data_IF_450448533525
#
_entry.id   IF_450448533525
#
_cell.length_a   1.000
_cell.length_b   1.000
_cell.length_c   1.000
_cell.angle_alpha   90.00
_cell.angle_beta   90.00
_cell.angle_gamma   90.00
#
_symmetry.space_group_name_H-M   'P 1'
#
loop_
_entity.id
_entity.type
_entity.pdbx_description
1 polymer ?
#
# COMPACT_ATOMS: atom_id res chain seq x y z
N UNK A 1 -12.21 38.16 -50.54
CA UNK A 1 -12.10 37.92 -49.62
C UNK A 1 -11.99 36.72 -49.78
N UNK A 2 -11.04 35.48 -49.22
CA UNK A 2 -10.83 34.56 -48.94
C UNK A 2 -11.04 34.05 -47.57
N UNK A 3 -11.91 33.07 -47.41
CA UNK A 3 -12.56 32.14 -45.85
C UNK A 3 -11.26 31.51 -46.53
N UNK A 4 -10.56 31.39 -45.17
CA UNK A 4 -9.65 30.17 -44.43
C UNK A 4 -10.52 29.63 -43.82
N UNK A 5 -10.40 27.77 -43.83
CA UNK A 5 -11.16 26.85 -43.23
C UNK A 5 -10.30 26.78 -41.84
N UNK A 6 -10.77 26.66 -40.58
CA UNK A 6 -10.12 26.01 -39.41
C UNK A 6 -10.11 24.59 -39.29
N UNK A 7 -9.13 24.29 -39.53
CA UNK A 7 -8.63 22.98 -39.13
C UNK A 7 -8.40 22.79 -37.69
N UNK A 8 -9.56 22.21 -37.28
CA UNK A 8 -9.21 21.69 -35.40
C UNK A 8 -8.63 20.61 -35.47
N UNK A 9 -7.05 20.66 -35.39
CA UNK A 9 -6.50 19.41 -34.88
C UNK A 9 -7.33 19.04 -33.26
N UNK A 10 -7.47 17.49 -33.85
CA UNK A 10 -7.71 16.66 -32.45
C UNK A 10 -5.62 16.42 -32.34
N UNK A 11 -5.55 16.83 -30.91
CA UNK A 11 -4.46 16.37 -30.39
C UNK A 11 -5.11 14.94 -30.06
N UNK A 12 -4.27 13.84 -30.72
CA UNK A 12 -4.69 12.15 -30.31
C UNK A 12 -3.64 12.33 -29.36
N UNK A 13 -3.72 11.99 -27.80
CA UNK A 13 -2.97 12.13 -26.79
C UNK A 13 -2.75 10.33 -27.56
N UNK A 14 -1.13 10.59 -27.12
CA UNK A 14 -0.67 9.29 -26.84
C UNK A 14 -0.78 8.80 -25.93
N UNK A 15 -0.40 7.28 -26.17
CA UNK A 15 -1.00 6.37 -24.93
C UNK A 15 0.33 6.75 -23.83
N UNK A 16 0.54 6.37 -22.93
CA UNK A 16 1.33 6.97 -21.64
C UNK A 16 1.99 5.21 -21.99
N UNK A 17 3.09 5.52 -21.56
CA UNK A 17 3.95 4.53 -21.72
C UNK A 17 5.22 4.41 -20.71
N UNK A 18 5.20 3.27 -20.00
CA UNK A 18 5.89 2.89 -18.53
C UNK A 18 7.48 2.75 -19.78
N UNK A 19 8.60 2.95 -19.76
CA UNK A 19 10.36 2.42 -20.13
C UNK A 19 10.84 1.37 -19.36
N UNK A 20 11.31 0.78 -20.32
CA UNK A 20 11.92 -0.73 -19.74
C UNK A 20 13.43 -0.39 -19.90
N UNK A 21 13.88 -1.28 -20.81
CA UNK A 21 15.58 -1.38 -20.93
C UNK A 21 15.85 -0.51 -22.47
N UNK A 22 16.56 -0.45 -22.73
CA UNK A 22 17.62 0.24 -23.66
C UNK A 22 16.57 0.70 -25.20
N UNK A 23 15.64 1.88 -24.36
CA UNK A 23 14.69 2.84 -24.92
C UNK A 23 13.40 1.90 -25.12
N UNK A 24 13.30 1.01 -25.03
CA UNK A 24 11.78 -0.07 -25.53
C UNK A 24 10.81 0.05 -23.98
N UNK A 25 10.15 0.55 -24.56
CA UNK A 25 8.48 0.63 -23.61
C UNK A 25 7.53 -0.15 -23.84
N UNK A 26 6.72 -0.14 -23.01
CA UNK A 26 5.42 -0.49 -22.60
C UNK A 26 4.22 0.06 -22.48
N UNK A 27 2.98 -0.10 -23.34
CA UNK A 27 1.61 0.71 -23.07
C UNK A 27 1.30 0.23 -21.64
N UNK A 28 0.71 1.67 -20.87
CA UNK A 28 0.23 1.47 -19.70
C UNK A 28 -1.31 1.05 -19.92
N UNK A 29 -1.98 -0.21 -19.16
CA UNK A 29 -3.08 -0.53 -19.56
C UNK A 29 -4.01 0.75 -18.72
N UNK A 30 -5.40 0.12 -19.26
CA UNK A 30 -6.80 1.01 -19.12
C UNK A 30 -6.69 1.14 -17.25
N UNK A 31 -6.54 -0.12 -16.85
CA UNK A 31 -6.23 -0.29 -15.15
C UNK A 31 -5.26 0.72 -14.85
N UNK A 32 -4.19 1.03 -15.37
CA UNK A 32 -3.33 1.96 -14.83
C UNK A 32 -1.66 1.22 -15.04
N UNK A 33 -1.88 0.06 -15.24
CA UNK A 33 -0.63 -1.09 -14.73
C UNK A 33 0.49 -0.97 -16.03
N UNK A 34 1.50 -0.65 -15.69
CA UNK A 34 2.62 -1.81 -17.00
C UNK A 34 2.72 -3.09 -16.15
N UNK A 35 2.45 -3.67 -17.28
CA UNK A 35 2.92 -5.39 -17.29
C UNK A 35 2.39 -5.99 -15.99
N UNK A 36 1.17 -5.35 -15.32
CA UNK A 36 1.00 -5.67 -14.04
C UNK A 36 1.67 -5.02 -13.10
N UNK A 37 2.26 -3.86 -12.80
CA UNK A 37 2.52 -3.60 -11.70
C UNK A 37 1.81 -1.42 -11.51
N UNK A 38 1.25 -1.53 -10.46
CA UNK A 38 1.43 0.36 -10.45
C UNK A 38 2.17 0.99 -10.42
N UNK A 39 2.04 2.53 -10.67
CA UNK A 39 3.73 3.30 -11.11
C UNK A 39 3.07 3.63 -9.17
N UNK A 40 4.35 3.75 -8.68
CA UNK A 40 4.68 4.56 -7.35
C UNK A 40 5.66 5.63 -7.45
N UNK A 41 6.42 6.39 -8.62
CA UNK A 41 7.45 6.98 -8.11
C UNK A 41 8.62 7.12 -7.69
N UNK A 42 9.05 7.82 -7.55
CA UNK A 42 10.62 7.76 -6.14
C UNK A 42 9.76 8.95 -4.99
N UNK A 43 10.51 8.09 -4.34
CA UNK A 43 10.32 8.93 -2.94
C UNK A 43 11.58 10.47 -3.03
N UNK A 44 10.88 11.10 -2.12
CA UNK A 44 11.85 12.61 -2.32
C UNK A 44 13.09 12.63 -1.64
N UNK A 45 14.03 13.13 -1.89
CA UNK A 45 16.03 13.02 -1.51
C UNK A 45 15.69 13.50 -0.16
N UNK A 46 16.13 12.98 1.02
CA UNK A 46 16.26 13.41 2.13
C UNK A 46 15.43 12.51 3.01
N UNK A 47 14.50 11.20 2.88
CA UNK A 47 13.16 11.63 3.13
C UNK A 47 13.51 9.97 3.74
N UNK A 48 14.67 9.28 3.98
CA UNK A 48 14.96 8.08 4.16
C UNK A 48 16.14 8.28 5.00
N UNK A 49 15.80 7.20 6.10
CA UNK A 49 16.77 6.79 6.96
C UNK A 49 17.61 5.05 6.88
N UNK A 50 18.73 5.54 6.83
CA UNK A 50 19.56 3.85 7.24
C UNK A 50 19.03 3.05 7.98
N UNK A 51 18.64 1.33 7.70
CA UNK A 51 18.55 0.99 8.68
C UNK A 51 19.75 0.31 9.05
N UNK A 52 19.70 0.13 10.48
CA UNK A 52 20.68 -0.11 11.26
C UNK A 52 21.45 -1.11 10.65
N UNK A 53 22.95 -1.47 10.65
CA UNK A 53 23.83 -3.10 10.48
C UNK A 53 23.00 -4.08 10.96
N UNK A 54 22.51 -3.88 12.45
CA UNK A 54 22.27 -5.18 13.20
C UNK A 54 20.86 -5.71 12.79
N UNK A 55 20.28 -5.06 11.53
CA UNK A 55 19.07 -5.46 11.17
C UNK A 55 18.77 -5.55 9.58
N UNK A 56 20.10 -4.90 8.75
CA UNK A 56 20.20 -5.09 7.36
C UNK A 56 22.06 -5.51 7.10
N UNK A 57 20.85 -6.44 5.56
CA UNK A 57 22.61 -6.53 5.04
C UNK A 57 22.72 -5.82 4.12
N UNK A 58 24.19 -5.00 3.87
CA UNK A 58 24.61 -4.14 3.18
C UNK A 58 23.59 -2.94 3.07
N UNK A 59 23.49 -1.85 2.23
CA UNK A 59 22.84 -0.81 2.76
C UNK A 59 21.09 -0.88 2.30
N UNK A 60 20.32 -0.52 3.37
CA UNK A 60 19.24 -0.39 3.40
C UNK A 60 18.77 0.80 3.90
N UNK A 61 17.92 1.40 3.16
CA UNK A 61 17.42 2.83 3.52
C UNK A 61 15.59 2.52 3.77
N UNK A 62 15.21 3.30 4.47
CA UNK A 62 13.67 3.25 4.45
C UNK A 62 13.17 4.45 5.26
N UNK A 63 11.65 4.79 5.19
CA UNK A 63 11.12 5.96 5.82
C UNK A 63 11.14 5.71 7.01
N UNK A 64 11.47 6.67 8.28
CA UNK A 64 10.92 6.72 9.33
C UNK A 64 10.30 6.30 10.07
N UNK A 65 9.14 6.06 9.70
CA UNK A 65 7.74 5.99 10.32
C UNK A 65 8.14 3.99 10.36
N UNK A 66 8.58 3.58 8.75
CA UNK A 66 8.58 2.19 8.74
C UNK A 66 9.53 1.75 9.21
N UNK A 67 11.02 2.71 9.34
CA UNK A 67 11.90 1.76 10.47
C UNK A 67 11.49 1.89 11.75
N UNK A 68 11.06 2.89 12.37
CA UNK A 68 10.51 2.50 13.50
C UNK A 68 9.97 1.33 14.36
N UNK A 69 8.83 1.24 13.26
CA UNK A 69 8.03 -0.65 13.09
C UNK A 69 9.18 -1.25 12.58
N UNK A 70 9.71 -2.08 11.92
CA UNK A 70 11.11 -2.50 11.56
C UNK A 70 11.61 -2.58 12.87
N UNK A 71 12.42 -1.99 13.29
CA UNK A 71 12.88 -2.28 14.35
C UNK A 71 12.25 -3.21 15.81
N UNK A 72 10.86 -2.35 16.05
CA UNK A 72 9.85 -3.37 16.86
C UNK A 72 9.46 -4.48 16.13
N UNK A 73 9.71 -5.22 15.09
CA UNK A 73 9.43 -6.21 14.81
C UNK A 73 10.72 -7.21 15.06
N UNK A 74 12.17 -6.64 14.56
CA UNK A 74 13.05 -7.26 14.24
C UNK A 74 13.18 -7.55 15.90
N UNK A 75 13.28 -7.27 17.44
CA UNK A 75 13.41 -7.20 18.09
C UNK A 75 12.41 -8.21 18.91
N UNK A 76 10.90 -8.04 17.99
CA UNK A 76 10.41 -9.61 18.64
C UNK A 76 10.64 -10.96 18.05
N UNK A 77 10.93 -10.75 17.00
CA UNK A 77 11.28 -11.92 16.02
C UNK A 77 12.91 -12.81 16.58
N UNK A 78 13.75 -11.97 17.14
CA UNK A 78 14.87 -11.79 17.90
C UNK A 78 15.25 -12.57 19.36
N UNK A 79 13.99 -12.18 19.70
CA UNK A 79 13.17 -12.86 21.37
C UNK A 79 12.37 -14.27 20.95
N UNK A 80 12.01 -14.38 19.51
CA UNK A 80 11.04 -15.83 19.50
C UNK A 80 11.74 -16.89 18.85
N UNK A 81 11.79 -18.35 19.96
CA UNK A 81 12.53 -19.28 19.25
C UNK A 81 12.01 -20.08 18.22
N UNK A 82 10.65 -19.52 17.69
CA UNK A 82 9.88 -19.60 16.58
C UNK A 82 10.11 -19.36 15.39
N UNK A 83 11.24 -18.90 15.65
CA UNK A 83 12.03 -18.10 14.22
C UNK A 83 13.29 -19.13 13.40
N UNK A 84 13.93 -19.45 14.04
CA UNK A 84 14.73 -20.52 13.98
C UNK A 84 15.61 -19.57 13.05
N UNK A 85 16.39 -18.56 13.64
CA UNK A 85 17.44 -18.09 12.63
C UNK A 85 17.22 -16.69 13.33
N UNK A 86 18.31 -15.75 11.60
CA UNK A 86 17.92 -14.33 12.37
C UNK A 86 17.24 -13.48 10.95
N UNK A 87 15.95 -12.97 11.06
CA UNK A 87 15.66 -11.77 10.15
C UNK A 87 16.61 -10.59 9.99
N UNK A 88 16.52 -10.57 8.73
CA UNK A 88 16.92 -9.38 8.06
C UNK A 88 16.51 -8.64 6.97
N UNK A 89 16.54 -7.33 6.74
CA UNK A 89 16.82 -6.66 5.67
C UNK A 89 17.33 -6.50 4.69
N UNK A 90 17.44 -7.39 3.65
CA UNK A 90 18.01 -7.62 2.47
C UNK A 90 18.17 -6.35 1.30
N UNK A 91 16.91 -6.14 1.22
CA UNK A 91 16.61 -4.79 -0.18
C UNK A 91 15.55 -4.31 0.42
N UNK A 92 15.96 -2.71 0.17
CA UNK A 92 14.92 -1.62 0.93
C UNK A 92 14.26 -0.54 -0.19
N UNK A 93 14.63 0.75 0.03
CA UNK A 93 14.67 1.89 -0.78
C UNK A 93 15.28 1.57 -2.24
N UNK A 94 15.00 1.29 -2.97
CA UNK A 94 15.39 1.18 -4.54
C UNK A 94 14.83 2.37 -5.40
N UNK A 95 16.11 3.43 -6.04
CA UNK A 95 15.99 4.28 -6.51
C UNK A 95 15.17 4.16 -8.37
N UNK A 96 14.90 5.00 -9.25
CA UNK A 96 14.45 4.30 -10.20
C UNK A 96 15.46 4.12 -11.38
N UNK A 97 16.34 4.60 -11.19
CA UNK A 97 17.96 4.09 -11.87
C UNK A 97 18.05 2.83 -11.76
N UNK A 98 18.40 2.24 -10.08
CA UNK A 98 18.75 1.20 -9.79
C UNK A 98 17.45 0.38 -10.13
N UNK A 99 16.38 0.49 -9.73
CA UNK A 99 15.47 -0.54 -10.79
C UNK A 99 15.57 -0.43 -12.00
N UNK A 100 15.68 0.41 -12.74
CA UNK A 100 16.07 -0.21 -14.27
C UNK A 100 17.19 -1.20 -14.12
N UNK A 101 18.18 -1.00 -13.56
CA UNK A 101 19.61 -1.95 -13.55
C UNK A 101 19.01 -3.22 -12.71
N UNK A 102 18.47 -2.85 -12.46
CA UNK A 102 17.32 -4.43 -11.37
C UNK A 102 16.75 -5.17 -12.70
N UNK A 103 15.88 -4.42 -13.04
CA UNK A 103 14.70 -5.24 -14.32
C UNK A 103 15.59 -5.64 -15.41
N UNK A 104 16.73 -5.04 -15.63
CA UNK A 104 17.55 -5.07 -17.11
C UNK A 104 18.37 -6.40 -16.78
N UNK A 105 19.10 -6.56 -15.64
CA UNK A 105 19.30 -8.03 -15.68
C UNK A 105 18.71 -9.03 -14.97
N UNK A 106 17.92 -8.48 -14.76
CA UNK A 106 16.59 -9.60 -14.61
C UNK A 106 16.15 -10.61 -15.84
N UNK A 107 16.27 -12.07 -15.76
CA UNK A 107 16.15 -12.97 -17.08
C UNK A 107 16.59 -11.89 -18.60
N UNK A 108 17.96 -11.81 -18.85
CA UNK A 108 18.54 -10.66 -19.58
C UNK A 108 18.08 -10.71 -21.04
N UNK A 109 17.76 -12.07 -21.21
CA UNK A 109 17.75 -12.25 -22.62
C UNK A 109 15.45 -12.89 -22.87
N UNK A 110 15.16 -12.59 -21.91
CA UNK A 110 13.54 -12.49 -21.93
C UNK A 110 13.16 -11.08 -22.45
N UNK A 111 11.51 -11.37 -22.81
CA UNK A 111 10.74 -9.96 -23.13
C UNK A 111 10.49 -9.15 -21.24
N UNK A 112 10.41 -8.39 -22.19
CA UNK A 112 10.09 -7.05 -20.81
C UNK A 112 8.44 -7.82 -19.89
N UNK A 113 7.74 -8.79 -20.48
CA UNK A 113 6.53 -8.90 -19.78
C UNK A 113 7.25 -10.18 -19.09
N UNK A 114 7.82 -10.93 -19.77
CA UNK A 114 8.71 -12.12 -18.66
C UNK A 114 9.63 -11.72 -17.52
N UNK A 115 10.34 -10.36 -17.38
CA UNK A 115 11.00 -9.76 -16.57
C UNK A 115 9.80 -9.67 -15.65
N UNK A 116 9.25 -8.97 -15.97
CA UNK A 116 7.88 -8.30 -15.11
C UNK A 116 7.23 -9.17 -14.17
N UNK A 117 7.82 -10.57 -14.36
CA UNK A 117 6.89 -11.52 -13.59
C UNK A 117 7.72 -11.44 -11.77
N UNK A 118 9.00 -11.27 -12.48
CA UNK A 118 9.63 -11.30 -11.01
C UNK A 118 10.54 -9.98 -10.83
N UNK A 119 10.37 -8.89 -11.52
CA UNK A 119 11.00 -7.53 -11.18
C UNK A 119 9.93 -6.42 -11.93
N UNK A 120 9.77 -5.31 -11.22
CA UNK A 120 8.77 -4.76 -11.48
C UNK A 120 9.58 -3.51 -12.63
N UNK A 121 9.09 -2.93 -13.51
CA UNK A 121 9.40 -1.81 -14.49
C UNK A 121 10.01 -0.54 -13.57
N UNK A 122 10.64 -0.24 -14.04
CA UNK A 122 11.42 1.16 -13.51
C UNK A 122 9.99 2.17 -13.07
N UNK A 123 10.05 2.65 -11.78
CA UNK A 123 8.71 3.86 -11.49
C UNK A 123 7.67 2.97 -11.50
N UNK A 124 8.07 1.52 -11.05
CA UNK A 124 6.65 0.89 -10.79
C UNK A 124 6.74 0.00 -9.74
N UNK A 125 7.93 -0.07 -9.19
CA UNK A 125 8.68 -0.67 -7.80
C UNK A 125 8.17 -0.48 -6.87
N UNK A 126 7.53 -1.12 -5.59
CA UNK A 126 6.89 -0.69 -4.66
C UNK A 126 8.17 -0.08 -3.81
N UNK A 127 9.51 -1.02 -3.63
CA UNK A 127 10.66 -0.63 -3.11
C UNK A 127 10.83 1.29 -3.55
N UNK A 128 10.40 1.79 -4.43
CA UNK A 128 11.00 3.40 -4.56
C UNK A 128 10.34 4.20 -3.99
N UNK A 129 9.46 3.77 -3.13
CA UNK A 129 8.18 4.50 -1.95
C UNK A 129 9.10 4.41 -1.13
N UNK A 130 9.78 3.82 -0.39
CA UNK A 130 10.63 3.64 0.90
C UNK A 130 10.37 3.42 1.84
N UNK A 131 8.94 2.41 1.84
CA UNK A 131 8.09 1.91 2.63
C UNK A 131 7.96 0.56 2.36
N UNK A 132 8.90 -0.20 1.54
CA UNK A 132 8.49 -1.53 1.59
C UNK A 132 10.39 -1.85 1.29
N UNK A 133 10.62 -3.40 2.11
CA UNK A 133 11.43 -4.20 2.25
C UNK A 133 11.10 -5.96 1.45
N UNK A 134 12.75 -6.70 1.64
CA UNK A 134 12.77 -7.80 1.49
C UNK A 134 13.36 -8.00 3.02
N UNK A 135 12.57 -9.02 3.49
CA UNK A 135 13.67 -10.11 4.46
C UNK A 135 14.01 -11.24 3.92
N UNK A 136 15.01 -11.36 4.53
CA UNK A 136 15.73 -12.66 4.53
C UNK A 136 16.33 -13.01 5.90
N UNK A 137 16.77 -14.46 6.12
CA UNK A 137 17.05 -15.33 7.06
C UNK A 137 18.37 -15.45 6.99
N UNK A 138 19.45 -15.49 8.34
CA UNK A 138 20.56 -16.09 8.84
C UNK A 138 20.75 -17.16 9.63
N UNK A 139 21.76 -18.16 9.78
CA UNK A 139 22.47 -18.57 8.27
C UNK A 139 22.05 -18.72 7.33
N UNK A 140 22.95 -18.26 6.06
CA UNK A 140 22.31 -18.52 4.65
C UNK A 140 22.25 -19.94 4.50
N UNK A 141 21.26 -20.50 3.45
CA UNK A 141 21.29 -21.79 3.36
C UNK A 141 21.75 -22.57 2.28
N UNK A 142 22.10 -21.67 1.39
CA UNK A 142 22.94 -21.61 -0.13
C UNK A 142 21.63 -21.94 -1.52
N UNK A 143 20.65 -21.97 -0.77
CA UNK A 143 19.36 -22.23 -1.84
C UNK A 143 19.08 -21.70 -2.50
N UNK A 144 19.16 -22.22 -4.16
CA UNK A 144 19.18 -21.64 -5.20
C UNK A 144 17.43 -20.84 -5.60
N UNK A 145 16.32 -21.43 -5.19
CA UNK A 145 15.13 -20.76 -5.35
C UNK A 145 14.55 -19.73 -4.07
N UNK A 146 15.20 -18.60 -4.17
CA UNK A 146 14.67 -17.93 -3.28
C UNK A 146 12.92 -18.25 -2.74
N UNK A 147 12.22 -18.63 -3.65
CA UNK A 147 10.65 -18.53 -3.23
C UNK A 147 10.71 -19.72 -2.43
N UNK A 148 10.65 -20.95 -2.57
CA UNK A 148 10.54 -21.69 -2.22
C UNK A 148 11.85 -22.11 -0.68
N UNK A 149 12.68 -21.28 -0.87
CA UNK A 149 13.53 -21.06 0.09
C UNK A 149 13.59 -20.21 1.32
N UNK A 150 12.84 -19.11 1.45
CA UNK A 150 12.02 -18.22 2.03
C UNK A 150 10.87 -18.78 2.23
N UNK A 151 9.83 -19.47 1.85
CA UNK A 151 8.57 -19.59 2.24
C UNK A 151 8.32 -21.24 2.91
N UNK A 152 9.80 -22.22 2.58
CA UNK A 152 9.83 -23.08 3.73
C UNK A 152 10.21 -22.63 5.41
N UNK A 153 10.91 -21.62 5.70
CA UNK A 153 11.88 -20.71 7.17
C UNK A 153 10.68 -21.04 7.72
N UNK A 154 10.80 -21.39 9.61
CA UNK A 154 10.23 -21.16 9.96
C UNK A 154 10.21 -19.53 10.68
N UNK A 155 10.90 -18.81 10.49
CA UNK A 155 10.68 -17.17 10.19
C UNK A 155 9.93 -17.02 8.92
N UNK A 156 9.45 -17.33 8.17
CA UNK A 156 8.61 -16.71 7.22
C UNK A 156 7.05 -17.73 7.74
N UNK A 157 6.69 -18.36 8.52
CA UNK A 157 5.92 -18.56 9.25
C UNK A 157 5.32 -17.81 10.42
N UNK A 158 6.64 -17.02 11.24
CA UNK A 158 6.43 -16.43 12.30
C UNK A 158 6.12 -14.80 11.54
N UNK A 159 6.98 -14.44 10.42
CA UNK A 159 6.30 -12.98 9.72
C UNK A 159 5.32 -13.19 9.03
N UNK A 160 4.45 -14.45 8.34
CA UNK A 160 3.18 -14.15 8.03
C UNK A 160 1.94 -14.50 9.39
N UNK A 161 2.46 -14.60 10.32
CA UNK A 161 1.68 -14.78 11.51
C UNK A 161 1.50 -13.24 12.45
N UNK A 162 2.95 -12.62 12.25
CA UNK A 162 3.04 -11.24 13.13
C UNK A 162 3.54 -9.97 12.70
N UNK A 163 3.92 -9.61 11.68
CA UNK A 163 3.90 -8.75 10.57
C UNK A 163 3.48 -7.88 10.38
N UNK A 164 1.84 -8.10 10.57
CA UNK A 164 0.80 -7.63 10.67
C UNK A 164 0.54 -6.58 11.14
N UNK A 165 0.65 -7.10 13.25
CA UNK A 165 0.83 -6.50 14.22
C UNK A 165 2.00 -5.26 14.12
N UNK A 166 3.05 -5.25 13.08
CA UNK A 166 4.20 -3.95 13.53
C UNK A 166 3.63 -3.43 12.03
N UNK A 167 2.48 -3.86 11.40
CA UNK A 167 1.90 -2.83 10.10
C UNK A 167 2.75 -3.39 8.75
N UNK A 168 3.35 -4.44 8.96
CA UNK A 168 3.62 -4.96 7.30
C UNK A 168 2.74 -5.78 7.01
N UNK A 169 2.40 -5.89 5.66
CA UNK A 169 1.61 -6.81 5.03
C UNK A 169 2.64 -7.17 3.73
N UNK A 170 2.46 -8.71 3.09
CA UNK A 170 3.06 -9.14 2.40
C UNK A 170 1.90 -8.96 0.89
N UNK A 171 2.81 -7.51 0.00
CA UNK A 171 2.55 -7.41 -1.51
C UNK A 171 1.87 -8.32 -2.39
N UNK A 172 2.56 -9.67 -2.09
CA UNK A 172 2.45 -10.11 -3.55
C UNK A 172 2.20 -11.87 -3.08
N UNK A 173 1.02 -12.25 -2.51
CA UNK A 173 0.99 -13.30 -1.97
C UNK A 173 0.79 -14.47 -2.79
N UNK A 174 1.02 -15.65 -2.74
CA UNK A 174 0.40 -16.89 -3.49
C UNK A 174 -1.15 -16.65 -4.55
N UNK A 175 -1.38 -16.84 -5.65
CA UNK A 175 -2.21 -17.23 -6.73
C UNK A 175 -2.76 -15.37 -6.49
N UNK A 176 -1.52 -14.45 -6.60
CA UNK A 176 -2.34 -13.10 -6.28
C UNK A 176 -2.34 -13.29 -7.88
N UNK A 177 -3.40 -12.05 -8.56
CA UNK A 177 -3.87 -12.05 -9.87
C UNK A 177 -2.97 -10.44 -10.91
N UNK A 178 -2.17 -10.17 -10.27
CA UNK A 178 -1.51 -9.33 -10.10
C UNK A 178 -0.83 -9.26 -11.39
N UNK A 179 -0.55 -10.72 -11.96
CA UNK A 179 0.77 -11.36 -12.45
C UNK A 179 2.13 -10.69 -12.56
N UNK A 180 2.61 -10.99 -10.66
CA UNK A 180 3.83 -10.97 -10.21
C UNK A 180 3.78 -12.48 -9.26
N UNK A 181 4.88 -13.20 -9.58
CA UNK A 181 5.01 -14.25 -8.71
C UNK A 181 4.56 -13.96 -7.56
N UNK A 182 4.88 -15.13 -6.16
CA UNK A 182 4.59 -14.79 -5.13
C UNK A 182 5.79 -14.32 -4.41
N UNK A 183 6.43 -13.58 -3.75
CA UNK A 183 7.90 -12.78 -3.18
C UNK A 183 7.52 -13.42 -1.64
N UNK A 184 7.65 -14.30 -0.92
CA UNK A 184 7.10 -14.49 0.24
C UNK A 184 8.19 -13.47 1.03
N UNK A 185 9.43 -13.24 0.63
CA UNK A 185 10.42 -12.44 1.25
C UNK A 185 9.69 -10.41 1.06
N UNK A 186 8.76 -10.28 0.18
CA UNK A 186 8.59 -8.86 -0.13
C UNK A 186 7.31 -8.58 1.06
N UNK A 187 7.71 -6.92 1.63
CA UNK A 187 6.53 -7.10 2.47
C UNK A 187 6.77 -5.08 2.43
N UNK A 188 5.75 -4.51 2.14
CA UNK A 188 5.04 -2.92 2.35
C UNK A 188 4.35 -2.83 3.97
N UNK A 189 5.17 -1.67 4.50
CA UNK A 189 4.54 -0.89 5.43
C UNK A 189 3.22 0.00 5.13
N UNK A 190 2.72 -0.38 6.09
CA UNK A 190 1.11 0.33 5.73
C UNK A 190 0.49 0.97 7.23
N UNK A 191 1.66 0.94 8.63
CA UNK A 191 1.18 1.32 9.66
C UNK A 191 0.19 0.48 10.33
N UNK A 192 0.72 0.09 11.39
CA UNK A 192 -0.01 -1.11 12.55
C UNK A 192 -2.06 -0.60 12.96
N UNK A 193 -1.91 0.65 12.33
CA UNK A 193 -3.26 1.36 12.05
C UNK A 193 -3.13 2.52 11.06
N UNK A 194 -4.29 3.01 10.50
CA UNK A 194 -4.50 4.40 9.77
C UNK A 194 -4.16 5.81 10.43
N UNK A 195 -3.67 5.48 11.74
CA UNK A 195 -3.75 6.70 12.68
C UNK A 195 -2.48 7.10 13.16
N UNK A 196 -1.48 5.96 12.93
CA UNK A 196 0.16 6.13 13.29
C UNK A 196 0.58 6.87 12.02
N UNK A 197 1.79 7.91 12.97
CA UNK A 197 2.41 8.88 12.13
C UNK A 197 2.62 8.26 10.29
N UNK A 198 2.85 8.51 9.56
CA UNK A 198 3.19 8.39 8.02
C UNK A 198 1.88 7.12 7.34
N UNK A 199 1.27 6.51 8.09
CA UNK A 199 0.39 5.41 7.88
C UNK A 199 -0.80 6.12 6.39
N UNK A 200 -1.18 7.21 6.72
CA UNK A 200 -2.18 7.56 5.80
C UNK A 200 -1.43 7.97 4.29
N UNK A 201 -0.15 8.47 4.52
CA UNK A 201 0.78 8.39 3.06
C UNK A 201 1.26 7.28 2.62
N UNK A 202 1.06 6.18 3.24
CA UNK A 202 1.23 4.59 2.84
C UNK A 202 0.12 4.25 2.64
N UNK A 203 -1.11 4.46 2.81
CA UNK A 203 -2.05 4.13 2.80
C UNK A 203 -2.49 4.29 1.22
N UNK A 204 -1.97 5.48 1.28
CA UNK A 204 -2.47 6.24 -0.25
C UNK A 204 -1.93 5.82 -1.15
N UNK A 205 -0.51 5.81 -0.94
CA UNK A 205 0.37 5.13 -2.14
C UNK A 205 0.27 3.78 -2.25
N UNK A 206 -0.27 2.92 -1.65
CA UNK A 206 -0.68 1.48 -2.09
C UNK A 206 -2.24 1.20 -1.92
N UNK A 207 -3.16 2.39 -2.08
CA UNK A 207 -4.72 2.07 -2.06
C UNK A 207 -5.05 1.41 -3.38
N UNK A 208 -4.59 1.44 -4.50
CA UNK A 208 -4.76 0.70 -5.47
C UNK A 208 -4.90 -0.52 -5.39
N UNK A 209 -3.47 -0.98 -5.42
CA UNK A 209 -2.54 -2.03 -4.86
C UNK A 209 -3.95 -2.66 -3.59
N UNK A 210 -3.94 -2.49 -2.59
CA UNK A 210 -4.48 -3.17 -1.49
C UNK A 210 -5.94 -3.05 -1.44
N UNK A 211 -6.50 -2.64 -3.11
CA UNK A 211 -8.09 -2.63 -3.50
C UNK A 211 -7.85 -4.11 -4.05
N UNK A 212 -7.18 -3.60 -5.54
CA UNK A 212 -7.25 -4.91 -6.78
C UNK A 212 -6.62 -6.11 -6.54
N UNK A 213 -5.51 -5.75 -5.53
CA UNK A 213 -4.60 -6.88 -5.42
C UNK A 213 -4.34 -6.75 -3.29
N UNK A 214 -4.90 -7.38 -2.77
CA UNK A 214 -5.00 -7.21 -1.30
C UNK A 214 -3.67 -7.95 -0.57
N UNK A 215 -3.14 -7.26 -0.11
CA UNK A 215 -1.93 -8.37 0.85
C UNK A 215 -2.64 -9.49 1.37
N UNK A 216 -1.76 -10.70 1.53
CA UNK A 216 -2.16 -11.51 2.62
C UNK A 216 -0.52 -12.30 3.06
N UNK A 217 -0.34 -12.06 4.41
CA UNK A 217 -1.58 -11.36 5.29
C UNK A 217 -1.43 -10.13 5.15
N UNK A 218 -2.66 -9.31 5.34
CA UNK A 218 -3.12 -7.67 5.65
C UNK A 218 -2.66 -7.21 6.79
N UNK A 219 -2.74 -6.34 6.75
CA UNK A 219 -2.51 -5.25 7.93
C UNK A 219 -4.18 -4.79 7.61
N UNK A 220 -4.90 -4.71 9.00
CA UNK A 220 -6.32 -4.83 9.23
C UNK A 220 -6.86 -3.94 8.19
N UNK A 221 -7.62 -4.09 6.71
CA UNK A 221 -8.96 -3.77 6.20
C UNK A 221 -9.32 -1.95 6.58
N UNK A 222 -8.80 -1.30 5.84
CA UNK A 222 -9.76 -0.18 5.73
C UNK A 222 -11.11 -0.37 5.88
N UNK A 223 -11.83 -1.07 6.48
CA UNK A 223 -13.72 -1.02 6.99
C UNK A 223 -13.91 0.15 7.86
N UNK A 224 -14.04 1.27 7.50
CA UNK A 224 -14.93 2.28 8.56
C UNK A 224 -15.87 1.28 8.80
N UNK A 225 -15.99 1.19 10.27
CA UNK A 225 -17.04 0.31 10.61
C UNK A 225 -17.99 1.79 10.58
N UNK A 226 -18.91 1.80 9.52
CA UNK A 226 -20.11 2.76 9.40
C UNK A 226 -21.10 2.15 10.52
N UNK A 227 -20.41 2.41 11.57
CA UNK A 227 -22.21 2.25 12.47
C UNK A 227 -22.95 3.02 11.88
N UNK A 228 -24.13 2.33 11.54
CA UNK A 228 -25.23 3.25 10.67
C UNK A 228 -25.94 4.02 12.57
N UNK A 229 -25.59 5.70 11.24
CA UNK A 229 -26.58 6.39 12.57
C UNK A 229 -27.89 5.57 13.55
N UNK A 230 -27.92 5.80 14.83
CA UNK A 230 -29.07 5.57 15.64
C UNK A 230 -29.95 5.75 15.05
N UNK A 231 -30.92 4.94 14.71
CA UNK A 231 -32.32 4.74 14.14
C UNK A 231 -32.58 6.25 14.98
N UNK A 232 -32.87 7.13 14.93
CA UNK A 232 -33.61 8.09 15.87
C UNK A 232 -34.90 7.92 15.07
N UNK A 233 -35.93 7.56 16.32
CA UNK A 233 -37.14 7.74 15.99
C UNK A 233 -37.65 8.18 16.06
N UNK A 234 -38.48 9.28 15.02
CA UNK A 234 -39.20 10.33 15.22
C UNK A 234 -40.27 10.74 15.73
N UNK A 235 -39.91 10.77 17.10
CA UNK A 235 -41.21 10.65 17.73
C UNK A 235 -42.41 11.99 17.39
N UNK A 236 -43.33 11.41 16.53
CA UNK A 236 -44.29 11.91 16.22
C UNK A 236 -44.68 12.52 17.58
N UNK A 237 -44.59 14.07 17.66
CA UNK A 237 -45.20 14.55 18.72
C UNK A 237 -46.90 14.37 18.83
N UNK A 238 -47.61 13.88 19.80
CA UNK A 238 -49.44 13.80 19.01
C UNK A 238 -50.02 15.07 18.93
N UNK A 239 -51.27 15.28 18.30
CA UNK A 239 -51.59 16.48 17.64
C UNK A 239 -51.82 16.99 18.94
N UNK A 240 -52.08 18.35 19.48
CA UNK A 240 -52.34 18.79 20.85
C UNK A 240 -54.12 18.79 20.90
N UNK A 241 -54.61 18.25 21.95
CA UNK A 241 -55.81 17.68 22.26
C UNK A 241 -56.95 18.93 22.45
N UNK A 242 -58.17 19.19 22.50
CA UNK A 242 -59.04 20.31 22.34
C UNK A 242 -58.58 20.82 23.81
N UNK A 243 -58.68 20.21 24.71
CA UNK A 243 -58.06 20.94 26.09
C UNK A 243 -56.72 21.63 26.20
N UNK A 244 -55.82 21.19 25.68
CA UNK A 244 -54.84 21.66 25.90
C UNK A 244 -54.90 23.09 25.04
N UNK A 245 -55.09 22.64 23.56
CA UNK A 245 -55.56 24.26 22.66
C UNK A 245 -56.33 25.16 23.44
N UNK A 246 -57.25 25.07 24.02
CA UNK A 246 -57.87 25.85 25.12
C UNK A 246 -57.66 26.33 26.32
N UNK A 247 -56.47 25.59 26.84
CA UNK A 247 -55.87 25.99 27.84
C UNK A 247 -54.35 27.26 27.81
N UNK A 248 -53.60 27.09 26.52
CA UNK A 248 -53.33 27.71 25.62
C UNK A 248 -53.65 29.00 25.06
N UNK A 249 -55.18 28.88 24.81
CA UNK A 249 -55.30 30.13 24.17
C UNK A 249 -55.95 31.09 25.05
N UNK A 250 -56.70 30.46 26.39
CA UNK A 250 -56.88 31.23 27.73
C UNK A 250 -55.88 31.34 28.38
N UNK A 251 -54.49 30.90 28.18
CA UNK A 251 -53.36 31.36 28.39
C UNK A 251 -52.29 33.10 27.38
N UNK A 252 -52.82 32.63 26.31
CA UNK A 252 -52.54 33.72 25.36
C UNK A 252 -53.30 35.15 25.48
N UNK A 253 -55.07 34.60 26.08
CA UNK A 253 -55.65 35.96 26.28
C UNK A 253 -55.83 36.60 27.14
N UNK A 254 -55.01 35.79 28.53
CA UNK A 254 -54.83 36.48 30.11
C UNK A 254 -53.26 37.25 29.79
N UNK A 255 -52.42 36.99 28.56
CA UNK A 255 -51.06 37.75 28.69
C UNK A 255 -51.68 39.08 27.90
N UNK A 256 -52.82 39.37 27.18
CA UNK A 256 -53.39 39.97 25.90
C UNK A 256 -53.80 41.15 26.78
N UNK A 257 -54.73 40.49 27.63
CA UNK A 257 -55.31 41.34 29.07
C UNK A 257 -54.51 42.01 30.03
N UNK A 258 -53.75 41.43 30.03
CA UNK A 258 -52.21 42.03 31.12
C UNK A 258 -51.26 43.38 30.34
N UNK A 259 -51.50 43.42 28.78
CA UNK A 259 -50.70 44.33 28.57
C UNK A 259 -51.68 45.11 28.42
#
# INVERSE_FOLDING_TARGET
MRRLPLYLLLAIASPVQAQLCDGVSAPIGGDGRALGHFPYGDVAPGSLLAVPPEYAIGECRLRPEALADLRRLMAAASGDPAVQGRLYALSCHRSLERQQATFCRTRQSASGRDRAISAAPPGHSEHATGYVLDFTVRPADGCPDAEACMAAKPAFRWLAANAPRFGFEMSFPPSNRQNVKWEPWHWRWVGTSARVPGAARARFVFARAREAFPANPAVDPILPRVTPPPVVRTIVVPPETARERRARERRERRKRRAR
#
